data_IF_325621129017
#
_entry.id   IF_325621129017
#
_cell.length_a   1.000
_cell.length_b   1.000
_cell.length_c   1.000
_cell.angle_alpha   90.00
_cell.angle_beta   90.00
_cell.angle_gamma   90.00
#
_symmetry.space_group_name_H-M   'P 1'
#
loop_
_entity.id
_entity.type
_entity.pdbx_description
1 polymer ?
#
# COMPACT_ATOMS: atom_id res chain seq x y z
N UNK A 1 13.87 10.90 16.06
CA UNK A 1 13.53 10.16 15.04
C UNK A 1 14.09 9.49 14.04
N UNK A 2 13.49 7.73 14.73
CA UNK A 2 14.49 6.65 13.94
C UNK A 2 14.55 6.67 12.67
N UNK A 3 16.21 6.95 12.51
CA UNK A 3 16.48 6.51 10.75
C UNK A 3 16.49 5.47 10.65
N UNK A 4 16.01 4.38 10.00
CA UNK A 4 16.02 2.87 9.10
C UNK A 4 17.29 3.07 8.95
N UNK A 5 17.85 2.07 8.57
CA UNK A 5 19.46 1.69 7.46
C UNK A 5 18.72 1.57 6.62
N UNK A 6 19.66 2.00 5.89
CA UNK A 6 19.12 1.53 3.97
C UNK A 6 19.37 -0.29 4.11
N UNK A 7 20.30 -0.55 4.37
CA UNK A 7 20.03 -2.54 4.37
C UNK A 7 18.61 -3.29 4.83
N UNK A 8 17.92 -2.07 5.97
CA UNK A 8 17.19 -2.87 6.77
C UNK A 8 15.49 -2.40 5.09
N UNK A 9 15.50 -1.10 4.97
CA UNK A 9 14.84 -1.12 3.88
C UNK A 9 14.53 -1.87 2.87
N UNK A 10 16.24 -2.22 2.04
CA UNK A 10 16.20 -3.11 1.04
C UNK A 10 15.30 -4.65 1.48
N UNK A 11 15.58 -4.88 2.36
CA UNK A 11 15.73 -6.60 2.80
C UNK A 11 14.17 -6.40 2.99
N UNK A 12 13.48 -5.27 3.44
CA UNK A 12 11.92 -5.60 3.68
C UNK A 12 11.13 -5.48 2.47
N UNK A 13 12.33 -4.68 1.31
CA UNK A 13 11.70 -4.57 -0.41
C UNK A 13 12.03 -5.93 -1.11
N UNK A 14 12.70 -6.40 -0.54
CA UNK A 14 12.84 -8.25 -1.19
C UNK A 14 12.06 -9.12 -0.65
N UNK A 15 11.92 -9.14 0.80
CA UNK A 15 10.59 -10.05 1.60
C UNK A 15 9.11 -9.42 0.82
N UNK A 16 8.99 -8.20 1.00
CA UNK A 16 7.63 -7.96 0.02
C UNK A 16 7.50 -7.91 -1.09
N UNK A 17 8.54 -7.98 -2.08
CA UNK A 17 8.46 -8.21 -3.66
C UNK A 17 8.12 -10.01 -4.29
N UNK A 18 8.89 -10.82 -2.97
CA UNK A 18 9.17 -12.48 -3.40
C UNK A 18 7.50 -12.86 -2.75
N UNK A 19 6.59 -12.09 -1.99
CA UNK A 19 5.09 -12.62 -1.43
C UNK A 19 4.32 -12.44 -2.70
N UNK A 20 3.50 -13.19 -3.07
CA UNK A 20 2.50 -13.44 -4.03
C UNK A 20 1.27 -12.83 -2.78
N UNK A 21 0.45 -11.27 -3.71
CA UNK A 21 -0.12 -10.43 -2.71
C UNK A 21 -1.24 -10.92 -3.33
N UNK A 22 -2.47 -11.09 -2.84
CA UNK A 22 -3.25 -11.25 -3.10
C UNK A 22 -4.42 -9.95 -2.76
N UNK A 23 -4.21 -9.61 -1.82
CA UNK A 23 -4.51 -8.30 -1.11
C UNK A 23 -3.63 -7.46 -0.42
N UNK A 24 -3.85 -5.71 -0.74
CA UNK A 24 -2.92 -5.33 -0.40
C UNK A 24 -3.81 -4.15 1.09
N UNK A 25 -3.56 -3.89 2.05
CA UNK A 25 -4.17 -2.99 2.97
C UNK A 25 -4.35 -1.96 2.88
N UNK A 26 -5.43 -1.09 2.91
CA UNK A 26 -4.60 0.34 2.80
C UNK A 26 -3.97 0.89 3.74
N UNK A 27 -3.63 0.82 4.90
CA UNK A 27 -2.89 1.23 5.71
C UNK A 27 -1.24 1.05 5.27
N UNK A 28 -0.88 -0.01 4.75
CA UNK A 28 0.40 0.13 3.74
C UNK A 28 0.81 0.75 2.68
N UNK A 29 -0.89 1.38 2.31
CA UNK A 29 -0.93 2.04 0.48
C UNK A 29 -0.36 3.28 1.05
N UNK A 30 0.96 3.83 -0.27
CA UNK A 30 1.31 4.85 -0.14
C UNK A 30 0.75 5.86 -1.20
N UNK A 31 0.55 5.13 -2.56
CA UNK A 31 -0.24 5.58 -3.51
C UNK A 31 -0.49 4.77 -4.67
N UNK A 32 -1.85 4.69 -5.29
CA UNK A 32 -1.86 4.23 -6.17
C UNK A 32 -2.20 5.01 -7.69
N UNK A 33 -1.59 3.65 -8.70
CA UNK A 33 -1.53 3.98 -9.86
C UNK A 33 -2.39 3.67 -10.80
N UNK A 34 -3.34 4.22 -11.64
CA UNK A 34 -4.12 3.25 -12.38
C UNK A 34 -3.51 4.01 -14.41
N UNK A 35 -3.26 2.47 -14.64
CA UNK A 35 -3.18 2.95 -15.71
C UNK A 35 -4.55 2.51 -16.93
N UNK A 36 -4.69 3.63 -17.75
CA UNK A 36 -5.67 3.52 -18.29
C UNK A 36 -5.22 2.97 -20.23
N UNK A 37 -6.15 2.54 -20.78
CA UNK A 37 -6.07 1.58 -22.39
C UNK A 37 -5.33 2.87 -23.38
N UNK A 38 -5.58 4.25 -22.90
CA UNK A 38 -5.28 5.24 -23.81
C UNK A 38 -3.53 5.80 -23.35
N UNK A 39 -2.46 4.60 -22.64
CA UNK A 39 -1.40 4.92 -22.45
C UNK A 39 -1.50 6.01 -21.39
N UNK A 40 -2.26 7.20 -21.06
CA UNK A 40 -2.09 7.60 -19.68
C UNK A 40 -2.00 6.75 -18.56
N UNK A 41 -1.59 7.37 -17.64
CA UNK A 41 -1.60 7.21 -15.64
C UNK A 41 -1.82 8.21 -15.05
N UNK A 42 -2.58 7.82 -13.76
CA UNK A 42 -2.87 8.91 -12.83
C UNK A 42 -2.51 8.36 -11.50
N UNK A 43 -2.03 9.26 -10.64
CA UNK A 43 -1.27 8.65 -9.49
C UNK A 43 -2.77 9.13 -8.58
N UNK A 44 -2.86 8.17 -7.78
CA UNK A 44 -3.70 8.94 -6.55
C UNK A 44 -2.77 8.57 -5.31
N UNK A 45 -2.81 9.82 -4.58
CA UNK A 45 -1.85 10.25 -2.87
C UNK A 45 -2.95 9.96 -2.05
N UNK A 46 -2.53 8.19 -1.56
CA UNK A 46 -3.09 7.57 -0.61
C UNK A 46 -3.15 8.29 1.03
N UNK A 47 -1.32 8.23 1.31
CA UNK A 47 -1.19 9.07 2.33
C UNK A 47 -1.85 10.38 2.27
N UNK A 48 -2.04 11.19 1.96
CA UNK A 48 -3.30 12.97 1.91
C UNK A 48 -4.40 12.33 2.60
N UNK A 49 -4.45 11.33 2.26
CA UNK A 49 -5.81 11.28 3.09
C UNK A 49 -5.90 10.07 4.43
N UNK A 50 -5.05 9.79 4.51
CA UNK A 50 -4.38 9.04 6.27
C UNK A 50 -4.14 10.09 6.87
N UNK A 51 -3.49 11.00 6.06
CA UNK A 51 -3.35 12.34 7.21
C UNK A 51 -4.37 13.41 7.37
N UNK A 52 -5.46 13.01 6.74
CA UNK A 52 -6.77 13.50 6.80
C UNK A 52 -7.91 12.96 7.85
N UNK A 53 -6.96 11.95 8.75
CA UNK A 53 -7.77 11.17 9.75
C UNK A 53 -8.97 10.14 8.73
N UNK A 54 -8.96 10.20 7.72
CA UNK A 54 -10.06 9.18 7.01
C UNK A 54 -10.09 7.90 7.65
N UNK A 55 -11.16 7.38 7.99
CA UNK A 55 -11.02 5.80 7.99
C UNK A 55 -10.48 4.91 6.83
N UNK A 56 -9.91 3.81 7.55
CA UNK A 56 -9.13 2.72 6.45
C UNK A 56 -10.81 2.37 5.53
N UNK A 57 -12.24 2.09 6.28
CA UNK A 57 -12.90 1.94 4.87
C UNK A 57 -13.65 3.06 4.26
N UNK A 58 -13.49 4.43 4.90
CA UNK A 58 -13.30 5.62 3.84
C UNK A 58 -12.65 5.38 2.45
N UNK A 59 -11.21 5.20 3.08
CA UNK A 59 -10.28 5.46 2.08
C UNK A 59 -10.61 4.32 1.03
N UNK A 60 -10.94 3.12 1.40
CA UNK A 60 -11.33 1.79 0.91
C UNK A 60 -12.50 1.94 -0.17
N UNK A 61 -13.64 2.62 0.32
CA UNK A 61 -14.72 3.21 -0.66
C UNK A 61 -14.51 3.94 -2.05
N UNK A 62 -13.06 5.02 -1.49
CA UNK A 62 -12.58 6.28 -2.15
C UNK A 62 -12.12 5.55 -3.35
N UNK A 63 -11.13 4.64 -3.51
CA UNK A 63 -10.38 3.96 -3.99
C UNK A 63 -11.39 3.41 -4.97
N UNK A 64 -11.98 2.42 -4.69
CA UNK A 64 -13.38 1.61 -5.39
C UNK A 64 -14.15 2.42 -5.95
N UNK A 65 -14.98 3.44 -5.58
CA UNK A 65 -15.58 4.45 -6.50
C UNK A 65 -14.87 4.99 -7.43
N UNK A 66 -13.29 5.54 -7.72
CA UNK A 66 -12.87 5.79 -8.29
C UNK A 66 -12.26 4.97 -9.42
N UNK A 67 -11.96 3.62 -9.19
CA UNK A 67 -11.91 2.41 -10.04
C UNK A 67 -13.18 1.98 -10.38
N UNK A 68 -14.28 1.76 -10.02
CA UNK A 68 -15.67 2.07 -10.88
C UNK A 68 -15.89 3.23 -11.62
N UNK A 69 -15.42 4.42 -11.30
CA UNK A 69 -15.94 5.51 -11.98
C UNK A 69 -15.00 5.52 -13.38
N UNK A 70 -14.01 4.86 -13.67
CA UNK A 70 -13.00 5.10 -14.71
C UNK A 70 -13.45 3.43 -15.46
N UNK A 71 -14.27 2.66 -14.63
CA UNK A 71 -14.88 1.43 -15.87
C UNK A 71 -13.33 0.76 -16.69
N UNK A 72 -14.53 0.60 -17.35
CA UNK A 72 -13.45 -0.40 -19.05
C UNK A 72 -12.19 0.30 -19.55
N UNK A 73 -12.09 1.56 -19.03
CA UNK A 73 -11.32 2.59 -19.54
C UNK A 73 -9.81 1.57 -18.61
N UNK A 74 -9.83 1.34 -17.59
CA UNK A 74 -9.10 1.14 -17.47
C UNK A 74 -8.13 -0.23 -17.28
N UNK A 75 -6.75 -0.27 -17.85
CA UNK A 75 -6.03 -1.40 -17.98
C UNK A 75 -5.28 -1.72 -16.99
N UNK A 76 -4.93 -1.46 -16.20
CA UNK A 76 -3.88 -1.62 -14.79
C UNK A 76 -4.14 -1.06 -13.94
N UNK A 77 -3.65 -1.50 -12.25
CA UNK A 77 -3.76 -0.78 -11.08
C UNK A 77 -2.48 -1.55 -10.57
N UNK A 78 -1.39 -0.35 -10.00
CA UNK A 78 -0.57 -0.43 -9.10
C UNK A 78 -0.39 0.21 -8.08
N UNK A 79 -0.13 -0.99 -6.78
CA UNK A 79 -0.64 -0.54 -5.68
C UNK A 79 1.69 -0.14 -5.23
N UNK A 80 1.77 1.14 -4.57
CA UNK A 80 2.83 1.50 -4.04
C UNK A 80 2.76 1.56 -2.40
N UNK A 81 3.40 0.82 -1.91
CA UNK A 81 3.22 0.42 -0.04
C UNK A 81 4.57 1.03 0.09
N UNK A 82 3.75 1.87 1.51
CA UNK A 82 4.86 2.27 2.64
C UNK A 82 5.76 1.36 3.27
N UNK A 83 6.72 0.71 3.09
CA UNK A 83 7.54 -0.41 3.72
C UNK A 83 8.05 0.42 5.19
N UNK A 84 7.65 1.25 5.56
CA UNK A 84 8.08 1.70 6.52
C UNK A 84 6.71 1.35 7.69
N UNK A 85 5.46 1.59 7.42
CA UNK A 85 4.21 1.16 7.67
C UNK A 85 3.94 -0.58 7.53
N UNK A 86 4.59 -0.93 6.85
CA UNK A 86 4.28 -2.09 6.65
C UNK A 86 5.59 -3.11 7.56
N UNK A 87 6.56 -2.53 7.60
CA UNK A 87 7.46 -2.90 8.73
C UNK A 87 7.02 -2.99 10.42
N UNK A 88 6.33 -2.19 10.40
CA UNK A 88 5.48 -1.63 12.05
C UNK A 88 4.51 -2.57 12.14
N UNK A 89 3.83 -3.02 10.95
CA UNK A 89 2.46 -3.91 11.08
C UNK A 89 3.15 -5.37 11.45
N UNK A 90 3.94 -5.51 10.10
CA UNK A 90 4.39 -7.35 10.08
C UNK A 90 5.48 -7.67 11.55
N UNK A 91 6.54 -6.60 11.75
CA UNK A 91 7.36 -6.69 12.28
C UNK A 91 6.27 -6.94 13.98
N UNK A 92 5.51 -6.07 14.44
CA UNK A 92 4.53 -6.54 15.67
C UNK A 92 3.82 -7.70 15.58
N UNK A 93 3.65 -8.77 14.54
CA UNK A 93 2.77 -9.43 14.43
C UNK A 93 3.37 -10.58 14.33
N UNK A 94 4.98 -10.56 13.51
CA UNK A 94 5.99 -11.57 13.95
C UNK A 94 6.58 -11.30 15.31
N UNK A 95 6.68 -10.50 16.37
CA UNK A 95 7.07 -10.28 17.50
C UNK A 95 6.18 -10.89 18.21
N UNK A 96 4.72 -10.87 18.04
CA UNK A 96 4.07 -11.91 18.52
C UNK A 96 3.58 -13.21 18.72
N UNK A 97 4.14 -13.60 17.13
CA UNK A 97 3.67 -15.25 17.13
C UNK A 97 5.21 -15.67 18.09
N UNK A 98 6.55 -15.00 17.69
CA UNK A 98 7.57 -15.43 18.11
C UNK A 98 7.93 -15.47 19.92
N UNK A 99 7.13 -14.70 20.24
CA UNK A 99 6.90 -14.59 21.54
C UNK A 99 6.27 -15.29 22.35
N UNK A 100 5.11 -15.93 21.92
CA UNK A 100 4.48 -16.82 22.07
C UNK A 100 4.95 -18.42 21.89
N UNK A 101 6.40 -18.40 21.56
CA UNK A 101 7.38 -19.76 21.62
C UNK A 101 8.47 -20.03 22.07
#
# INVERSE_FOLDING_TARGET
>A
MVQLSDEFLKKWESIINEVDKSDVPVDCLKRVFIRFKDGKTRAHDISRLKKMKYSKERIEQFINKKLESYGDSVQGVDFYVDIEAISGIVQKQTDKILNDL
#
